data_IF_628824937206
#
_entry.id   IF_628824937206
#
_cell.length_a   1.000
_cell.length_b   1.000
_cell.length_c   1.000
_cell.angle_alpha   90.00
_cell.angle_beta   90.00
_cell.angle_gamma   90.00
#
_symmetry.space_group_name_H-M   'P 1'
#
loop_
_entity.id
_entity.type
_entity.pdbx_description
1 polymer ?
#
# COMPACT_ATOMS: atom_id res chain seq x y z
N UNK A 1 -1.66 -12.72 -22.85
CA UNK A 1 -2.04 -14.15 -21.94
C UNK A 1 -1.82 -14.94 -22.77
N UNK A 2 -0.47 -16.08 -22.52
CA UNK A 2 -0.43 -16.84 -22.84
C UNK A 2 -0.13 -18.34 -21.49
N UNK A 3 -0.24 -19.42 -21.93
CA UNK A 3 0.10 -20.77 -20.95
C UNK A 3 1.38 -20.82 -20.13
N UNK A 4 1.39 -21.00 -18.99
CA UNK A 4 2.60 -21.09 -18.47
C UNK A 4 2.87 -22.76 -18.84
N UNK A 5 3.82 -23.36 -18.32
CA UNK A 5 4.11 -24.72 -18.72
C UNK A 5 3.62 -25.93 -18.17
N UNK A 6 2.86 -25.26 -16.98
CA UNK A 6 1.89 -25.91 -16.81
C UNK A 6 0.06 -26.02 -17.42
N UNK A 7 0.37 -25.40 -18.45
CA UNK A 7 -1.13 -25.13 -19.15
C UNK A 7 -2.16 -24.13 -18.07
N UNK A 8 -1.47 -23.15 -17.19
CA UNK A 8 -2.39 -22.23 -16.54
C UNK A 8 -2.58 -21.09 -17.12
N UNK A 9 -3.38 -20.44 -17.28
CA UNK A 9 -3.29 -18.97 -17.82
C UNK A 9 -3.84 -17.62 -16.84
N UNK A 10 -2.54 -16.90 -16.47
CA UNK A 10 -2.62 -15.84 -15.56
C UNK A 10 -2.66 -14.89 -16.26
N UNK A 11 -3.47 -13.72 -15.56
CA UNK A 11 -4.13 -12.67 -16.25
C UNK A 11 -3.47 -11.33 -16.34
N UNK A 12 -2.02 -11.51 -16.18
CA UNK A 12 -1.14 -10.60 -15.93
C UNK A 12 -0.86 -9.84 -14.90
N UNK A 13 -1.08 -8.29 -15.43
CA UNK A 13 -1.29 -7.03 -14.08
C UNK A 13 -0.50 -7.20 -13.05
N UNK A 14 0.53 -7.43 -13.12
CA UNK A 14 1.94 -7.13 -12.19
C UNK A 14 1.53 -5.82 -12.01
N UNK A 15 1.71 -4.97 -10.74
CA UNK A 15 1.64 -3.92 -10.16
C UNK A 15 2.46 -3.53 -9.06
N UNK A 16 2.76 -2.57 -9.08
CA UNK A 16 3.39 -1.12 -8.07
C UNK A 16 2.20 -0.84 -7.63
N UNK A 17 2.18 -1.00 -6.11
CA UNK A 17 1.09 -0.09 -5.41
C UNK A 17 2.09 0.39 -4.30
N UNK A 18 1.90 1.85 -4.26
CA UNK A 18 2.26 2.75 -2.59
C UNK A 18 1.17 2.61 -1.41
N UNK A 19 2.02 3.18 -0.09
CA UNK A 19 1.55 2.81 1.13
C UNK A 19 -0.38 3.20 1.47
N UNK A 20 -0.59 4.11 0.54
CA UNK A 20 -1.68 5.16 0.65
C UNK A 20 -2.79 4.26 -0.62
N UNK A 21 -2.51 3.26 -1.43
CA UNK A 21 -3.00 2.50 -2.22
C UNK A 21 -3.16 3.21 -3.53
N UNK A 22 -2.23 3.84 -3.70
CA UNK A 22 -1.87 4.15 -5.13
C UNK A 22 -0.97 3.67 -5.82
N UNK A 23 -1.71 3.71 -7.37
CA UNK A 23 -0.87 2.85 -8.23
C UNK A 23 0.27 3.35 -8.94
N UNK A 24 1.50 3.06 -8.91
CA UNK A 24 2.07 3.60 -9.80
C UNK A 24 2.75 2.90 -11.01
N UNK A 25 2.20 2.03 -11.10
CA UNK A 25 2.68 1.18 -12.64
C UNK A 25 1.94 -0.31 -12.59
N UNK A 26 1.32 -0.34 -13.46
CA UNK A 26 0.84 -1.63 -13.67
C UNK A 26 1.15 -2.43 -15.20
N UNK A 27 1.72 -3.80 -15.50
CA UNK A 27 1.56 -4.65 -16.44
C UNK A 27 0.60 -4.95 -16.81
N UNK A 28 0.23 -5.09 -18.50
CA UNK A 28 -0.55 -5.74 -19.11
C UNK A 28 -0.48 -7.30 -19.20
N UNK A 29 -1.00 -7.84 -19.99
CA UNK A 29 -0.68 -9.28 -20.15
C UNK A 29 0.28 -10.10 -21.10
N UNK A 30 1.24 -9.21 -20.94
CA UNK A 30 2.32 -9.93 -21.90
C UNK A 30 3.48 -9.70 -21.49
N UNK A 31 4.65 -10.23 -21.59
CA UNK A 31 6.19 -10.09 -21.62
C UNK A 31 6.56 -8.86 -21.73
N UNK A 32 6.52 -8.21 -20.40
CA UNK A 32 7.03 -7.04 -19.96
C UNK A 32 8.11 -6.57 -18.70
N UNK A 33 8.49 -5.48 -18.79
CA UNK A 33 8.95 -5.09 -17.07
C UNK A 33 8.71 -3.84 -17.05
N UNK A 34 7.71 -3.31 -16.42
CA UNK A 34 7.45 -2.03 -15.61
C UNK A 34 8.02 -1.60 -14.63
N UNK A 35 8.22 -0.24 -14.02
CA UNK A 35 9.14 0.12 -13.09
C UNK A 35 8.46 1.74 -12.66
N UNK A 36 8.80 1.98 -11.63
CA UNK A 36 8.35 3.19 -10.56
C UNK A 36 9.37 3.82 -10.17
N UNK A 37 9.52 5.08 -9.56
CA UNK A 37 10.09 5.62 -8.39
C UNK A 37 9.23 5.56 -6.87
N UNK A 38 10.03 5.03 -6.20
CA UNK A 38 9.47 4.89 -5.07
C UNK A 38 9.38 6.65 -3.96
N UNK A 39 8.15 7.13 -3.52
CA UNK A 39 8.44 8.67 -2.76
C UNK A 39 8.98 7.64 -1.28
N UNK A 40 9.77 8.33 -0.73
CA UNK A 40 10.47 7.73 0.38
C UNK A 40 9.31 7.99 1.62
N UNK A 41 8.49 9.30 1.14
CA UNK A 41 7.77 9.63 2.42
C UNK A 41 5.82 9.80 1.65
N UNK A 42 5.74 8.15 1.86
CA UNK A 42 4.05 8.39 0.89
C UNK A 42 3.33 8.03 1.70
N UNK A 43 3.16 8.12 2.90
CA UNK A 43 2.26 8.53 4.31
C UNK A 43 2.54 10.00 4.39
N UNK A 44 3.28 10.77 3.63
CA UNK A 44 3.23 12.55 4.08
C UNK A 44 1.46 12.98 3.79
N UNK A 45 0.90 12.75 2.29
CA UNK A 45 -0.20 13.46 2.07
C UNK A 45 -1.34 12.19 1.95
N UNK A 46 -2.52 12.56 2.13
CA UNK A 46 -3.95 11.60 1.90
C UNK A 46 -3.67 10.59 0.67
N UNK A 47 -3.19 11.72 -0.26
CA UNK A 47 -4.00 11.37 -1.55
C UNK A 47 -2.34 11.99 -2.46
N UNK A 48 -2.65 11.32 -3.79
CA UNK A 48 -1.64 12.22 -4.75
C UNK A 48 -1.96 13.44 -5.44
N UNK A 49 -1.44 13.87 -5.44
CA UNK A 49 -1.86 15.77 -5.83
C UNK A 49 -1.99 16.43 -4.42
N UNK A 50 -2.73 15.92 -3.43
CA UNK A 50 -2.82 16.73 -2.14
C UNK A 50 -1.73 17.11 -1.10
N UNK A 51 -2.59 18.53 -0.81
CA UNK A 51 -1.62 18.56 0.52
C UNK A 51 -1.67 18.60 1.62
N UNK A 52 -3.31 17.81 1.63
CA UNK A 52 -3.79 17.73 2.82
C UNK A 52 -2.70 16.57 3.44
N UNK A 53 -2.55 16.62 5.02
CA UNK A 53 -1.56 15.82 5.59
C UNK A 53 -2.41 14.04 6.21
N UNK A 54 -1.78 13.72 5.66
CA UNK A 54 -2.44 12.00 6.51
C UNK A 54 -2.49 12.10 7.68
N UNK A 55 -3.39 11.72 8.90
CA UNK A 55 -3.16 11.94 10.33
C UNK A 55 -3.64 10.69 11.03
N UNK A 56 -3.36 9.57 10.26
CA UNK A 56 -3.51 8.17 10.93
C UNK A 56 -2.42 7.05 10.26
N UNK A 57 -2.31 6.30 10.99
CA UNK A 57 -1.65 4.77 10.83
C UNK A 57 -2.56 3.84 10.63
N UNK A 58 -2.70 2.77 9.89
CA UNK A 58 -4.11 1.82 10.05
C UNK A 58 -3.22 0.54 11.11
N UNK A 59 -1.81 0.73 11.34
CA UNK A 59 -1.17 -0.34 11.91
C UNK A 59 -1.29 -0.12 13.32
N UNK A 60 -1.29 1.16 13.50
CA UNK A 60 -0.95 1.72 15.11
C UNK A 60 -2.44 2.03 15.72
N UNK A 61 -3.18 2.74 14.96
CA UNK A 61 -4.63 3.11 15.18
C UNK A 61 -6.02 2.13 14.91
N UNK A 62 -5.44 0.62 14.81
CA UNK A 62 -6.65 -0.33 15.10
C UNK A 62 -7.16 -0.56 16.49
N UNK A 63 -8.78 -0.88 16.99
CA UNK A 63 -9.24 -1.05 17.65
C UNK A 63 -9.15 -2.35 18.28
N UNK A 64 -7.78 -2.75 19.13
CA UNK A 64 -7.15 -3.78 19.67
C UNK A 64 -7.91 -4.43 20.74
N UNK A 65 -8.54 -3.81 21.32
CA UNK A 65 -9.45 -4.37 22.25
C UNK A 65 -10.75 -5.36 21.79
N UNK A 66 -11.30 -4.97 20.51
CA UNK A 66 -12.07 -6.02 19.54
C UNK A 66 -11.48 -7.21 19.33
N UNK A 67 -9.63 -6.79 18.96
CA UNK A 67 -9.33 -8.46 18.38
C UNK A 67 -7.91 -8.74 19.18
N UNK A 68 -8.49 -8.91 20.65
CA UNK A 68 -7.16 -8.96 21.40
C UNK A 68 -6.39 -10.21 21.10
N UNK A 69 -7.24 -11.39 20.46
CA UNK A 69 -6.74 -12.52 20.50
C UNK A 69 -6.27 -13.02 19.19
N UNK A 70 -6.07 -12.18 18.27
CA UNK A 70 -6.23 -11.90 16.78
C UNK A 70 -4.51 -11.34 16.40
N UNK A 71 -4.86 -10.20 16.95
CA UNK A 71 -4.01 -7.90 16.58
C UNK A 71 -3.15 -8.32 17.81
N UNK A 72 -2.15 -7.68 17.63
CA UNK A 72 -0.77 -7.29 17.89
C UNK A 72 -0.54 -5.74 17.93
N UNK A 73 -0.25 -5.08 18.53
CA UNK A 73 0.31 -3.75 18.28
C UNK A 73 1.59 -3.62 16.91
N UNK A 74 1.22 -2.74 16.23
CA UNK A 74 2.22 -2.70 14.79
C UNK A 74 2.23 -1.18 15.24
N UNK A 75 3.10 -0.55 14.22
CA UNK A 75 3.37 0.82 13.70
C UNK A 75 3.81 0.78 12.60
N UNK A 76 3.14 1.67 11.39
CA UNK A 76 3.95 1.71 9.71
C UNK A 76 5.43 2.47 10.07
N UNK A 77 5.96 1.59 9.26
CA UNK A 77 7.41 2.00 8.94
C UNK A 77 7.52 3.72 8.27
N UNK A 78 6.35 4.09 7.96
CA UNK A 78 6.03 5.58 7.27
C UNK A 78 5.34 6.01 8.05
N UNK A 79 5.77 7.30 8.43
CA UNK A 79 5.26 8.22 9.13
C UNK A 79 3.70 8.99 8.58
N UNK A 80 2.82 9.04 8.90
CA UNK A 80 1.67 10.33 8.51
C UNK A 80 2.40 11.34 8.66
N UNK A 81 1.64 12.03 7.80
CA UNK A 81 2.02 13.44 7.73
C UNK A 81 1.52 14.63 9.04
N UNK A 82 0.85 13.79 9.69
CA UNK A 82 0.54 14.38 10.98
C UNK A 82 0.03 13.72 12.03
N UNK A 83 0.25 13.23 13.75
CA UNK A 83 -0.07 12.34 14.42
C UNK A 83 -0.81 13.14 15.37
N UNK A 84 -1.89 12.88 16.04
CA UNK A 84 -1.92 13.53 17.25
C UNK A 84 -2.14 12.57 18.38
N UNK A 85 -1.93 13.50 19.74
CA UNK A 85 -2.46 12.66 20.61
C UNK A 85 -3.65 11.68 20.82
N UNK A 86 -3.28 10.08 21.74
CA UNK A 86 -4.30 9.16 21.73
C UNK A 86 -5.19 10.28 23.08
N UNK A 87 -6.33 9.66 23.02
CA UNK A 87 -7.29 10.08 24.18
C UNK A 87 -7.39 8.37 24.67
#
# INVERSE_FOLDING_TARGET
>A
VGPDACGNYGFGHSMIINPIAWRLAQARGTEEIISARLDPDPMRYITFGSKSLQTFDHLEDRNLKLYEEILKEARSRFEPGKRFPRQ
#
